data_IF_342806899525
#
_entry.id   IF_342806899525
#
_cell.length_a   1.000
_cell.length_b   1.000
_cell.length_c   1.000
_cell.angle_alpha   90.00
_cell.angle_beta   90.00
_cell.angle_gamma   90.00
#
_symmetry.space_group_name_H-M   'P 1'
#
loop_
_entity.id
_entity.type
_entity.pdbx_description
1 polymer ?
#
# COMPACT_ATOMS: atom_id res chain seq x y z
N UNK A 1 21.91 -0.27 2.56
CA UNK A 1 21.07 -0.99 2.34
C UNK A 1 20.03 -0.07 2.73
N UNK A 2 19.80 1.44 2.29
CA UNK A 2 18.82 2.09 1.90
C UNK A 2 18.02 2.11 0.89
N UNK A 3 18.35 0.75 -0.39
CA UNK A 3 18.00 1.27 -1.42
C UNK A 3 16.12 1.18 -2.02
N UNK A 4 15.87 0.61 -0.84
CA UNK A 4 13.99 0.15 -1.43
C UNK A 4 13.49 1.14 -1.05
N UNK A 5 14.16 2.51 -0.03
CA UNK A 5 12.69 3.35 -0.12
C UNK A 5 13.20 4.96 -0.69
N UNK A 6 14.18 4.60 -1.01
CA UNK A 6 14.83 5.57 -2.33
C UNK A 6 14.34 5.04 -3.44
N UNK A 7 14.44 3.87 -3.89
CA UNK A 7 13.61 3.45 -5.31
C UNK A 7 12.27 3.91 -4.99
N UNK A 8 11.20 3.68 -4.22
CA UNK A 8 9.73 4.20 -3.96
C UNK A 8 9.69 5.31 -4.29
N UNK A 9 10.38 6.20 -3.65
CA UNK A 9 9.76 7.91 -3.59
C UNK A 9 10.77 8.26 -5.04
N UNK A 10 12.01 7.79 -5.43
CA UNK A 10 12.60 8.12 -6.94
C UNK A 10 11.34 7.51 -8.04
N UNK A 11 10.78 6.35 -7.72
CA UNK A 11 9.64 6.44 -9.02
C UNK A 11 8.10 7.51 -8.34
N UNK A 12 8.25 7.42 -7.59
CA UNK A 12 7.05 8.41 -7.57
C UNK A 12 7.33 9.27 -8.31
N UNK A 13 8.56 10.44 -7.98
CA UNK A 13 9.12 11.67 -8.45
C UNK A 13 9.17 11.15 -9.95
N UNK A 14 9.45 10.21 -10.22
CA UNK A 14 10.06 9.93 -12.26
C UNK A 14 8.63 10.22 -12.66
N UNK A 15 7.79 9.72 -12.22
CA UNK A 15 6.16 9.23 -12.73
C UNK A 15 5.16 10.89 -12.78
N UNK A 16 5.42 11.24 -11.87
CA UNK A 16 4.80 13.03 -11.44
C UNK A 16 5.42 13.44 -12.29
N UNK A 17 6.77 13.69 -12.31
CA UNK A 17 7.22 14.47 -13.63
C UNK A 17 7.21 14.02 -15.10
N UNK A 18 6.50 12.63 -15.35
CA UNK A 18 5.96 12.17 -16.58
C UNK A 18 4.33 12.61 -16.47
N UNK A 19 3.96 13.55 -15.44
CA UNK A 19 2.22 13.83 -15.42
C UNK A 19 1.66 13.04 -15.03
N UNK A 20 2.05 11.93 -14.61
CA UNK A 20 1.23 10.75 -14.18
C UNK A 20 0.59 11.05 -12.65
N UNK A 21 -0.48 10.40 -12.27
CA UNK A 21 -1.06 10.10 -10.92
C UNK A 21 -0.48 9.28 -10.67
N UNK A 22 -0.28 9.40 -8.89
CA UNK A 22 0.65 9.14 -8.24
C UNK A 22 -0.24 8.34 -6.50
N UNK A 23 -0.22 7.20 -6.12
CA UNK A 23 -0.23 7.38 -4.74
C UNK A 23 0.76 6.87 -4.14
N UNK A 24 0.52 6.81 -2.64
CA UNK A 24 1.60 6.25 -1.73
C UNK A 24 0.67 5.49 -0.73
N UNK A 25 1.04 4.55 -0.23
CA UNK A 25 0.45 3.39 0.33
C UNK A 25 1.46 2.88 1.07
N UNK A 26 1.13 3.42 2.39
CA UNK A 26 2.37 2.94 3.86
C UNK A 26 1.74 2.53 4.89
N UNK A 27 2.34 1.24 5.20
CA UNK A 27 1.91 0.71 6.70
C UNK A 27 2.20 1.52 7.72
N UNK A 28 1.03 1.83 8.52
CA UNK A 28 0.84 3.04 9.45
C UNK A 28 1.27 2.26 10.66
N UNK A 29 0.33 0.93 11.14
CA UNK A 29 0.33 0.34 12.17
C UNK A 29 0.42 -1.13 11.79
N UNK A 30 0.71 -2.21 12.61
CA UNK A 30 0.58 -3.70 12.65
C UNK A 30 0.73 -3.97 13.98
N UNK A 31 -0.07 -4.90 14.08
CA UNK A 31 -0.55 -6.21 14.81
C UNK A 31 -0.14 -7.14 14.54
N UNK A 32 0.25 -8.44 16.13
CA UNK A 32 0.53 -9.70 15.88
C UNK A 32 1.87 -10.38 14.99
N UNK A 33 1.52 -11.02 14.65
CA UNK A 33 3.00 -11.32 13.58
C UNK A 33 2.66 -11.01 12.12
N UNK A 34 2.48 -9.64 11.85
CA UNK A 34 2.26 -8.74 10.30
C UNK A 34 3.51 -8.82 9.63
N UNK A 35 3.34 -9.08 8.49
CA UNK A 35 4.32 -9.73 7.65
C UNK A 35 5.45 -8.84 7.38
N UNK A 36 4.81 -7.47 7.19
CA UNK A 36 5.67 -6.28 6.91
C UNK A 36 5.90 -5.13 8.37
N UNK A 37 6.95 -4.34 8.34
CA UNK A 37 7.13 -3.57 9.74
C UNK A 37 6.00 -2.37 9.43
N UNK A 38 5.62 -1.30 10.20
CA UNK A 38 5.28 -0.24 9.84
C UNK A 38 6.24 0.78 9.73
N UNK A 39 5.62 1.46 8.51
CA UNK A 39 6.92 2.32 7.65
C UNK A 39 7.03 1.48 5.90
N UNK A 40 6.57 0.20 5.76
CA UNK A 40 6.92 -0.71 4.40
C UNK A 40 5.65 0.24 3.72
N UNK A 41 6.23 0.49 2.40
CA UNK A 41 5.69 1.68 1.53
C UNK A 41 5.29 0.52 0.24
N UNK A 42 4.42 1.05 -0.80
CA UNK A 42 4.15 0.85 -1.31
C UNK A 42 3.97 2.18 -2.64
N UNK A 43 4.72 2.36 -3.51
CA UNK A 43 3.90 3.36 -5.02
C UNK A 43 3.54 2.90 -5.67
N UNK A 44 2.42 3.60 -6.40
CA UNK A 44 1.10 3.09 -7.34
C UNK A 44 1.23 4.00 -8.48
N UNK A 45 0.72 3.89 -9.75
CA UNK A 45 0.62 4.83 -9.85
C UNK A 45 -0.76 4.73 -11.25
N UNK A 46 -1.11 5.48 -11.96
CA UNK A 46 -2.65 5.63 -12.76
C UNK A 46 -3.01 4.50 -13.58
N UNK A 47 -1.40 3.54 -14.29
CA UNK A 47 -1.88 2.48 -14.83
C UNK A 47 -1.71 1.18 -13.84
N UNK A 48 -1.85 1.16 -12.54
CA UNK A 48 -1.51 0.27 -11.53
C UNK A 48 -0.17 0.21 -11.60
N UNK A 49 0.80 0.22 -12.06
CA UNK A 49 2.23 -0.40 -11.86
C UNK A 49 2.94 0.04 -10.59
N UNK A 50 3.34 -0.52 -9.85
CA UNK A 50 3.48 -0.30 -8.34
C UNK A 50 4.97 -1.03 -8.30
N UNK A 51 5.40 -0.46 -7.19
CA UNK A 51 7.11 -0.72 -6.50
C UNK A 51 7.18 -0.71 -5.31
N UNK A 52 7.68 -1.79 -3.86
CA UNK A 52 7.44 -1.77 -3.22
C UNK A 52 6.84 -3.30 -2.64
N UNK A 53 6.68 -3.10 -1.33
CA UNK A 53 5.48 -4.08 -1.01
C UNK A 53 4.99 -3.40 0.74
N UNK A 54 3.75 -4.03 0.84
CA UNK A 54 3.52 -3.73 2.13
C UNK A 54 2.63 -5.22 2.89
N UNK A 55 2.48 -5.92 2.56
CA UNK A 55 2.46 -7.62 3.08
C UNK A 55 3.36 -8.64 1.98
N UNK A 56 3.81 -8.45 1.36
CA UNK A 56 4.91 -9.40 0.67
C UNK A 56 4.00 -10.29 -0.37
N UNK A 57 2.57 -9.71 -1.27
CA UNK A 57 2.24 -10.93 -1.63
C UNK A 57 0.68 -10.63 -1.80
N UNK A 58 0.45 -10.56 -0.71
CA UNK A 58 -1.30 -11.31 -0.47
C UNK A 58 -2.40 -10.16 -0.65
N UNK A 59 -2.10 -8.72 -0.06
CA UNK A 59 -2.84 -7.74 -0.39
C UNK A 59 -2.74 -6.16 -1.01
N UNK A 60 -1.33 -6.30 -1.84
CA UNK A 60 -1.14 -5.69 -2.88
C UNK A 60 -1.96 -5.40 -3.90
N UNK A 61 -2.54 -6.52 -4.22
CA UNK A 61 -3.99 -6.39 -5.30
C UNK A 61 -5.05 -5.08 -4.72
N UNK A 62 -5.18 -5.44 -3.59
CA UNK A 62 -6.50 -4.73 -3.31
C UNK A 62 -5.94 -3.39 -2.83
N UNK A 63 -4.57 -3.24 -2.45
CA UNK A 63 -4.01 -1.72 -2.24
C UNK A 63 -4.18 -1.00 -3.53
N UNK A 64 -3.42 -1.59 -4.81
CA UNK A 64 -3.48 -0.86 -5.80
C UNK A 64 -4.97 -0.72 -6.61
N UNK A 65 -6.26 -1.68 -5.94
CA UNK A 65 -7.78 -1.33 -6.54
C UNK A 65 -7.92 0.48 -5.84
N UNK A 66 -7.60 0.28 -4.57
CA UNK A 66 -7.86 1.46 -3.60
C UNK A 66 -6.97 2.77 -4.40
N UNK A 67 -5.70 2.56 -4.39
CA UNK A 67 -4.89 4.01 -4.64
C UNK A 67 -5.41 4.12 -5.70
N UNK A 68 -5.76 3.66 -7.06
CA UNK A 68 -6.11 4.37 -8.11
C UNK A 68 -7.32 4.99 -8.01
N UNK A 69 -8.49 4.81 -7.56
CA UNK A 69 -9.67 5.40 -6.24
C UNK A 69 -8.76 6.93 -5.67
N UNK A 70 -7.66 6.75 -5.41
CA UNK A 70 -7.72 7.59 -4.32
C UNK A 70 -6.80 8.76 -5.09
N UNK A 71 -6.07 8.34 -6.27
CA UNK A 71 -5.45 8.89 -7.37
C UNK A 71 -6.32 9.71 -8.09
N UNK A 72 -8.14 9.36 -8.80
CA UNK A 72 -8.87 10.38 -9.21
C UNK A 72 -9.42 11.04 -8.00
N UNK A 73 -9.58 10.58 -6.62
CA UNK A 73 -10.44 11.32 -6.24
C UNK A 73 -9.66 12.26 -5.37
N UNK A 74 -8.57 12.50 -5.35
CA UNK A 74 -7.75 12.91 -4.07
C UNK A 74 -7.88 12.96 -2.65
N UNK A 75 -8.68 11.92 -2.83
CA UNK A 75 -8.73 11.85 -0.89
C UNK A 75 -8.32 10.45 -0.71
N UNK A 76 -7.94 10.88 0.26
CA UNK A 76 -7.01 10.21 1.33
C UNK A 76 -7.64 8.90 2.06
N UNK A 77 -7.30 7.58 2.11
CA UNK A 77 -8.07 6.46 2.51
C UNK A 77 -7.09 5.60 3.66
N UNK A 78 -7.92 4.94 4.35
CA UNK A 78 -7.43 4.58 5.93
C UNK A 78 -8.10 2.46 5.45
N UNK A 79 -7.07 1.66 4.74
CA UNK A 79 -7.37 0.39 4.76
C UNK A 79 -7.08 -0.63 5.79
N UNK A 80 -7.66 -1.56 6.20
CA UNK A 80 -7.19 -2.74 7.35
C UNK A 80 -7.36 -4.40 6.28
N UNK A 81 -6.06 -4.81 6.64
CA UNK A 81 -6.12 -6.25 6.25
C UNK A 81 -5.48 -6.82 7.33
N UNK A 82 -6.54 -8.02 7.78
CA UNK A 82 -6.21 -8.97 9.08
C UNK A 82 -6.59 -10.02 8.79
N UNK A 83 -6.22 -11.31 9.68
CA UNK A 83 -6.60 -12.46 9.59
C UNK A 83 -8.34 -12.48 9.40
N UNK A 84 -9.17 -12.85 9.06
CA UNK A 84 -10.39 -13.18 9.34
C UNK A 84 -10.49 -14.10 10.52
N UNK A 85 -11.15 -13.39 11.50
CA UNK A 85 -11.93 -14.07 12.50
C UNK A 85 -12.62 -14.85 12.02
N UNK A 86 -13.03 -16.20 12.61
CA UNK A 86 -13.80 -17.40 11.86
C UNK A 86 -15.16 -17.38 11.39
N UNK A 87 -15.65 -15.88 11.58
CA UNK A 87 -17.48 -15.42 11.27
C UNK A 87 -17.20 -14.28 10.49
N UNK A 88 -15.84 -13.95 9.71
CA UNK A 88 -16.45 -13.02 8.98
C UNK A 88 -15.59 -13.26 7.60
N UNK A 89 -16.16 -13.12 6.43
CA UNK A 89 -15.27 -13.31 5.44
C UNK A 89 -15.05 -12.37 4.62
N UNK A 90 -13.38 -11.95 4.91
CA UNK A 90 -13.12 -10.87 4.25
C UNK A 90 -10.82 -11.60 4.51
N UNK A 91 -10.67 -11.05 2.91
CA UNK A 91 -9.45 -11.61 2.70
C UNK A 91 -8.30 -11.89 3.47
N UNK A 92 -8.02 -12.71 4.25
CA UNK A 92 -7.29 -12.72 5.65
C UNK A 92 -5.60 -12.70 5.24
N UNK A 93 -4.67 -12.23 6.21
CA UNK A 93 -3.48 -12.66 6.17
C UNK A 93 -3.33 -14.29 6.99
N UNK A 94 -2.29 -14.82 6.08
CA UNK A 94 -2.37 -16.32 6.84
C UNK A 94 -1.62 -16.77 7.55
N UNK A 95 -0.69 -15.21 8.57
CA UNK A 95 -0.06 -15.33 9.53
C UNK A 95 -0.46 -15.20 11.01
N UNK A 96 -1.78 -14.79 10.99
CA UNK A 96 -2.83 -14.21 12.54
C UNK A 96 -1.94 -12.38 12.62
N UNK A 97 -1.96 -12.07 11.53
CA UNK A 97 -1.15 -10.54 11.74
C UNK A 97 -2.36 -9.47 11.00
N UNK A 98 -2.46 -8.60 11.43
CA UNK A 98 -3.48 -7.41 10.95
C UNK A 98 -2.39 -6.21 10.49
N UNK A 99 -2.38 -5.59 9.20
CA UNK A 99 -1.65 -4.42 9.09
C UNK A 99 -3.06 -2.95 8.77
N UNK A 100 -2.61 -1.77 9.14
CA UNK A 100 -3.21 -0.49 8.48
C UNK A 100 -2.64 0.13 7.52
N UNK A 101 -2.90 0.71 6.63
CA UNK A 101 -2.05 0.76 5.34
C UNK A 101 -2.97 2.02 4.89
N UNK A 102 -2.55 3.52 4.97
CA UNK A 102 -2.83 4.62 4.67
C UNK A 102 -2.13 5.24 3.49
N UNK A 103 -3.37 5.42 2.58
CA UNK A 103 -3.51 5.76 1.09
C UNK A 103 -3.71 6.89 0.71
N UNK A 104 -2.68 7.49 0.05
CA UNK A 104 -2.53 8.96 0.29
C UNK A 104 -2.24 9.17 -1.45
N UNK A 105 -2.77 10.52 -2.39
CA UNK A 105 -2.21 10.94 -3.72
C UNK A 105 -0.86 11.43 -3.27
N UNK A 106 0.03 11.62 -4.03
CA UNK A 106 1.40 12.66 -4.32
C UNK A 106 0.88 13.53 -4.87
N UNK A 107 1.21 15.01 -4.61
CA UNK A 107 1.19 16.01 -5.44
C UNK A 107 2.09 17.14 -5.38
#
# INVERSE_FOLDING_TARGET
MLDRDEDILRAAEDWQKAGRGVALATVVETWGSAPRPAGSSLVINDEGTFLGSVSGGCVEGAVVTEAMDVIESGKPKMLEFGVADETAWNVGLSCGGTIRVFVEKVD
#
